data_IF_691591239377
#
_entry.id   IF_691591239377
#
_cell.length_a   1.000
_cell.length_b   1.000
_cell.length_c   1.000
_cell.angle_alpha   90.00
_cell.angle_beta   90.00
_cell.angle_gamma   90.00
#
_symmetry.space_group_name_H-M   'P 1'
#
loop_
_entity.id
_entity.type
_entity.pdbx_description
1 polymer ?
#
# COMPACT_ATOMS: atom_id res chain seq x y z
N UNK A 1 -29.48 -45.96 44.97
CA UNK A 1 -28.80 -44.64 44.54
C UNK A 1 -27.94 -44.52 43.21
N UNK A 2 -27.96 -44.06 42.62
CA UNK A 2 -27.58 -43.95 41.42
C UNK A 2 -26.40 -43.34 41.04
N UNK A 3 -24.56 -43.91 41.07
CA UNK A 3 -23.85 -42.72 40.60
C UNK A 3 -23.87 -42.23 39.58
N UNK A 4 -24.17 -41.05 39.41
CA UNK A 4 -23.99 -40.58 38.13
C UNK A 4 -22.37 -40.59 37.86
N UNK A 5 -21.77 -40.94 36.70
CA UNK A 5 -20.05 -40.88 36.71
C UNK A 5 -20.09 -39.26 36.02
N UNK A 6 -19.55 -37.90 36.88
CA UNK A 6 -19.35 -36.81 36.59
C UNK A 6 -18.16 -36.81 35.40
N UNK A 7 -18.50 -36.66 33.96
CA UNK A 7 -17.23 -36.01 32.77
C UNK A 7 -16.70 -34.95 33.53
N UNK A 8 -15.21 -35.49 33.32
CA UNK A 8 -14.44 -33.95 33.45
C UNK A 8 -14.41 -33.10 32.85
N UNK A 9 -13.78 -31.87 33.21
CA UNK A 9 -14.38 -30.47 32.30
C UNK A 9 -13.49 -30.50 31.09
N UNK A 10 -14.24 -30.66 29.89
CA UNK A 10 -13.09 -30.38 29.01
C UNK A 10 -12.36 -29.19 29.11
N UNK A 11 -11.06 -29.72 28.98
CA UNK A 11 -9.90 -28.63 28.85
C UNK A 11 -10.38 -27.40 27.64
N UNK A 12 -10.53 -26.22 28.53
CA UNK A 12 -10.73 -25.26 27.61
C UNK A 12 -9.83 -24.98 26.59
N UNK A 13 -10.11 -24.99 25.22
CA UNK A 13 -9.85 -25.15 24.13
C UNK A 13 -8.76 -23.86 23.96
N UNK A 14 -7.44 -24.05 24.25
CA UNK A 14 -6.20 -23.12 24.26
C UNK A 14 -6.28 -22.69 23.11
N UNK A 15 -7.04 -20.67 23.28
CA UNK A 15 -6.75 -20.25 22.19
C UNK A 15 -6.01 -19.63 20.95
N UNK A 16 -6.55 -20.58 20.16
CA UNK A 16 -5.47 -21.05 18.79
C UNK A 16 -5.16 -19.34 18.22
N UNK A 17 -3.90 -19.27 18.29
CA UNK A 17 -3.11 -18.57 17.96
C UNK A 17 -3.60 -17.96 16.03
N UNK A 18 -4.06 -17.19 15.78
CA UNK A 18 -4.56 -16.55 14.76
C UNK A 18 -3.05 -16.39 14.09
N UNK A 19 -2.05 -16.75 13.21
CA UNK A 19 -1.45 -16.04 12.94
C UNK A 19 -1.46 -15.43 11.88
N UNK A 20 -0.49 -14.70 11.64
CA UNK A 20 -0.48 -14.20 9.85
C UNK A 20 -0.09 -15.16 9.12
N UNK A 21 -1.42 -15.81 8.05
CA UNK A 21 -1.72 -16.45 7.44
C UNK A 21 -2.60 -15.98 6.02
N UNK A 22 -2.14 -17.13 4.85
CA UNK A 22 -2.57 -16.98 3.44
C UNK A 22 -2.88 -15.68 2.95
N UNK A 23 -3.77 -15.02 2.46
CA UNK A 23 -3.86 -14.06 1.69
C UNK A 23 -3.35 -12.80 2.75
N UNK A 24 -3.23 -12.74 4.29
CA UNK A 24 -3.11 -11.56 4.80
C UNK A 24 -1.51 -11.58 5.14
N UNK A 25 -0.36 -12.53 4.99
CA UNK A 25 0.86 -12.91 5.26
C UNK A 25 1.18 -12.29 3.81
N UNK A 26 0.80 -12.89 2.07
CA UNK A 26 1.04 -12.42 1.35
C UNK A 26 1.60 -10.82 1.05
N UNK A 27 0.06 -9.83 1.25
CA UNK A 27 0.03 -8.94 1.78
C UNK A 27 0.93 -8.08 2.25
N UNK A 28 1.38 -8.54 3.65
CA UNK A 28 2.67 -8.32 4.25
C UNK A 28 3.78 -8.23 4.17
N UNK A 29 3.61 -9.52 3.15
CA UNK A 29 5.33 -9.37 2.64
C UNK A 29 5.10 -8.71 1.32
N UNK A 30 4.43 -8.16 0.47
CA UNK A 30 4.52 -7.13 -0.43
C UNK A 30 4.47 -5.98 0.00
N UNK A 31 3.97 -5.47 1.36
CA UNK A 31 4.16 -4.24 2.03
C UNK A 31 5.29 -4.12 2.62
N UNK A 32 6.02 -5.11 2.97
CA UNK A 32 7.19 -5.04 3.49
C UNK A 32 8.46 -4.81 2.14
N UNK A 33 8.11 -5.81 1.17
CA UNK A 33 8.81 -5.25 -0.37
C UNK A 33 8.92 -4.12 -0.44
N UNK A 34 7.82 -3.56 -0.81
CA UNK A 34 7.70 -2.14 -1.21
C UNK A 34 8.09 -1.08 -0.09
N UNK A 35 8.57 -1.39 1.36
CA UNK A 35 9.11 -0.49 1.76
C UNK A 35 10.18 -0.71 1.78
N UNK A 36 10.85 -1.61 1.83
CA UNK A 36 12.45 -1.83 2.03
C UNK A 36 12.94 -1.20 0.23
N UNK A 37 11.90 -1.57 -0.86
CA UNK A 37 12.48 -1.48 -1.89
C UNK A 37 13.10 0.19 -2.04
N UNK A 38 12.03 1.18 -1.23
CA UNK A 38 12.02 2.52 -1.26
C UNK A 38 13.08 3.33 -0.25
N UNK A 39 13.34 2.38 0.29
CA UNK A 39 13.96 2.93 1.28
C UNK A 39 16.01 2.06 1.18
N UNK A 40 15.52 1.28 0.41
CA UNK A 40 17.71 0.86 -0.45
C UNK A 40 17.49 1.83 -1.61
N UNK A 41 16.60 2.61 -2.50
CA UNK A 41 16.88 3.42 -3.58
C UNK A 41 17.70 4.97 -3.25
N UNK A 42 17.46 5.74 -2.12
CA UNK A 42 18.60 6.38 -1.37
C UNK A 42 19.43 5.67 -1.20
N UNK A 43 19.76 5.06 -0.62
CA UNK A 43 20.91 4.37 0.36
C UNK A 43 21.98 3.90 -1.21
N UNK A 44 21.45 3.58 -2.72
CA UNK A 44 22.10 3.22 -3.53
C UNK A 44 22.63 4.30 -3.82
N UNK A 45 21.97 5.58 -4.28
CA UNK A 45 22.41 6.92 -4.87
C UNK A 45 22.94 7.59 -3.94
N UNK A 46 22.99 7.76 -2.16
CA UNK A 46 23.90 8.04 -1.84
C UNK A 46 25.64 7.18 -1.84
N UNK A 47 25.59 5.95 -2.24
CA UNK A 47 26.77 4.63 -2.37
C UNK A 47 27.27 4.98 -3.94
N UNK A 48 26.69 5.50 -4.63
CA UNK A 48 27.11 5.84 -6.62
C UNK A 48 27.79 7.20 -6.64
N UNK A 49 26.71 8.47 -5.44
CA UNK A 49 27.01 9.52 -6.13
C UNK A 49 27.67 10.78 -4.88
N UNK A 50 27.60 9.75 -3.87
CA UNK A 50 27.91 10.52 -2.47
C UNK A 50 26.45 10.97 -1.79
N UNK A 51 26.71 11.75 -0.48
CA UNK A 51 25.63 12.03 0.17
C UNK A 51 24.76 13.61 -0.08
N UNK A 52 26.07 14.34 -0.47
CA UNK A 52 25.89 16.01 -0.80
C UNK A 52 24.90 15.49 -2.06
N UNK A 53 26.16 15.22 -3.38
CA UNK A 53 25.17 15.33 -4.42
C UNK A 53 23.95 14.22 -4.87
N UNK A 54 23.63 13.58 -3.77
CA UNK A 54 22.35 12.73 -3.98
C UNK A 54 21.39 13.74 -3.22
N UNK A 55 21.42 14.39 -2.61
CA UNK A 55 20.79 15.18 -1.68
C UNK A 55 20.32 16.51 -2.80
N UNK A 56 21.74 17.09 -3.58
CA UNK A 56 21.47 18.08 -4.81
C UNK A 56 20.52 17.50 -6.04
N UNK A 57 20.81 16.35 -5.88
CA UNK A 57 20.25 15.61 -7.28
C UNK A 57 18.52 15.56 -7.00
N UNK A 58 18.07 15.22 -5.97
CA UNK A 58 16.86 15.02 -5.42
C UNK A 58 16.20 16.64 -5.35
N UNK A 59 17.09 17.59 -5.07
CA UNK A 59 16.20 18.91 -5.03
C UNK A 59 16.06 19.52 -6.30
N UNK A 60 17.11 19.18 -6.79
CA UNK A 60 16.67 19.80 -8.44
C UNK A 60 15.89 19.22 -9.27
N UNK A 61 15.80 17.81 -9.43
CA UNK A 61 14.86 17.30 -9.53
C UNK A 61 13.64 17.51 -9.15
N UNK A 62 13.24 17.80 -7.84
CA UNK A 62 11.71 18.31 -7.24
C UNK A 62 11.95 19.52 -7.61
N UNK A 63 12.37 20.28 -7.75
CA UNK A 63 12.10 22.03 -7.89
C UNK A 63 12.04 22.54 -9.28
N UNK A 64 12.74 22.04 -10.30
CA UNK A 64 12.94 22.31 -11.39
C UNK A 64 11.51 23.59 -11.81
N UNK A 65 11.48 23.89 -13.32
CA UNK A 65 10.11 24.34 -13.47
C UNK A 65 9.90 23.37 -15.16
N UNK A 66 10.82 22.57 -15.50
CA UNK A 66 10.88 21.98 -16.47
C UNK A 66 9.86 21.13 -16.79
N UNK A 67 9.34 20.79 -17.92
CA UNK A 67 8.06 19.75 -17.93
C UNK A 67 8.31 18.48 -17.37
N UNK A 68 10.16 18.13 -17.95
CA UNK A 68 10.64 16.68 -17.40
C UNK A 68 10.23 16.39 -16.04
N UNK A 69 10.44 17.59 -14.80
CA UNK A 69 10.61 17.97 -13.71
C UNK A 69 8.91 17.58 -13.49
N UNK A 70 8.04 18.39 -13.64
CA UNK A 70 6.79 18.19 -13.98
C UNK A 70 6.25 16.81 -13.96
N UNK A 71 6.95 16.15 -14.77
CA UNK A 71 6.11 14.66 -15.24
C UNK A 71 7.20 13.66 -14.09
N UNK A 72 7.82 13.72 -13.73
CA UNK A 72 9.02 13.37 -12.51
C UNK A 72 8.11 13.21 -11.18
N UNK A 73 7.69 14.54 -10.56
CA UNK A 73 6.97 14.87 -9.48
C UNK A 73 5.96 14.08 -9.48
N UNK A 74 4.98 13.92 -10.56
CA UNK A 74 3.87 13.17 -11.18
C UNK A 74 4.05 11.43 -10.78
N UNK A 75 5.40 11.10 -10.98
CA UNK A 75 5.82 9.69 -11.32
C UNK A 75 5.93 9.65 -9.68
N UNK A 76 7.53 10.07 -8.51
CA UNK A 76 7.74 10.66 -7.43
C UNK A 76 6.22 10.39 -6.44
N UNK A 77 5.09 11.15 -6.65
CA UNK A 77 4.06 11.51 -5.69
C UNK A 77 2.95 10.06 -5.05
N UNK A 78 2.94 9.39 -6.06
CA UNK A 78 2.19 8.17 -5.96
C UNK A 78 3.24 7.15 -5.57
N UNK A 79 4.43 6.73 -5.56
CA UNK A 79 5.39 6.25 -5.06
C UNK A 79 5.30 6.32 -3.36
N UNK A 80 5.73 8.07 -3.22
CA UNK A 80 5.59 7.82 -1.64
C UNK A 80 4.62 7.82 -1.40
N UNK A 81 3.13 7.79 -1.71
CA UNK A 81 2.19 7.89 -1.09
C UNK A 81 1.75 6.23 -0.67
N UNK A 82 2.21 5.10 -1.64
CA UNK A 82 2.41 4.00 -1.86
C UNK A 82 3.43 3.56 -0.46
N UNK A 83 4.61 4.09 -0.51
CA UNK A 83 5.13 3.71 0.82
C UNK A 83 4.84 4.39 1.95
N UNK A 84 3.74 5.00 2.26
CA UNK A 84 3.56 6.00 3.54
C UNK A 84 2.24 4.60 3.59
N UNK A 85 1.43 3.94 2.60
CA UNK A 85 0.46 2.92 2.72
C UNK A 85 1.65 1.77 3.40
N UNK A 86 2.42 1.15 2.87
CA UNK A 86 3.50 0.32 3.11
C UNK A 86 3.61 0.05 4.50
N UNK A 87 4.65 1.39 4.80
CA UNK A 87 5.35 1.85 5.91
C UNK A 87 3.83 1.58 7.22
N UNK A 88 2.90 2.06 6.79
CA UNK A 88 1.66 2.24 7.73
C UNK A 88 1.05 0.83 8.11
N UNK A 89 1.12 0.16 7.02
CA UNK A 89 0.43 -1.04 7.32
C UNK A 89 1.33 -2.17 7.83
N UNK A 90 2.79 -2.04 7.24
CA UNK A 90 3.89 -2.92 8.37
C UNK A 90 3.51 -2.57 9.76
N UNK A 91 3.26 -1.53 10.18
CA UNK A 91 3.60 -1.31 11.42
C UNK A 91 2.05 -1.53 12.32
N UNK A 92 0.89 -1.20 11.72
CA UNK A 92 0.00 -1.70 12.20
C UNK A 92 -0.50 -3.13 12.32
N UNK A 93 0.41 -4.10 10.83
CA UNK A 93 0.32 -5.44 11.63
C UNK A 93 1.42 -5.97 12.17
N UNK A 94 2.66 -5.56 12.78
CA UNK A 94 3.59 -5.91 13.81
C UNK A 94 2.69 -5.50 14.97
N UNK A 95 2.10 -4.51 15.27
CA UNK A 95 1.19 -4.32 16.13
C UNK A 95 0.00 -4.40 16.84
N UNK A 96 -0.42 -5.49 15.58
CA UNK A 96 -1.83 -5.90 15.60
C UNK A 96 -2.71 -4.81 15.89
N UNK A 97 -2.60 -3.61 15.60
CA UNK A 97 -3.52 -2.57 15.65
C UNK A 97 -4.97 -3.22 14.84
N UNK A 98 -5.53 -2.59 15.73
CA UNK A 98 -7.56 -2.94 14.86
C UNK A 98 -7.61 -1.83 14.05
N UNK A 99 -7.11 -0.90 14.54
CA UNK A 99 -7.05 0.58 13.04
C UNK A 99 -6.18 0.04 11.96
N UNK A 100 -6.12 -0.89 11.89
CA UNK A 100 -5.79 -1.68 10.45
C UNK A 100 -6.82 -1.74 9.72
N UNK A 101 -8.10 -2.60 10.38
CA UNK A 101 -9.56 -2.73 9.83
C UNK A 101 -9.94 -1.58 8.72
N UNK A 102 -9.45 -0.28 9.47
CA UNK A 102 -9.91 0.76 9.04
C UNK A 102 -8.79 1.58 7.99
N UNK A 103 -7.99 1.92 8.39
CA UNK A 103 -6.78 2.75 7.81
C UNK A 103 -5.86 2.50 6.83
N UNK A 104 -6.08 0.85 6.87
CA UNK A 104 -5.00 0.13 5.46
C UNK A 104 -6.04 0.22 4.38
N UNK A 105 -6.70 0.27 4.23
CA UNK A 105 -8.22 0.28 2.69
C UNK A 105 -8.39 1.72 2.78
N UNK A 106 -8.35 2.57 3.47
CA UNK A 106 -8.63 4.31 3.51
C UNK A 106 -7.05 4.28 2.50
N UNK A 107 -6.03 4.22 3.22
CA UNK A 107 -5.13 4.43 2.44
C UNK A 107 -4.60 3.66 1.17
N UNK A 108 -5.18 2.76 0.88
CA UNK A 108 -4.87 2.05 -0.42
C UNK A 108 -5.69 3.05 -1.21
N UNK A 109 -7.02 3.40 -0.81
CA UNK A 109 -8.07 4.15 -1.84
C UNK A 109 -7.46 5.77 -1.93
N UNK A 110 -6.97 6.04 -1.24
CA UNK A 110 -6.25 7.15 -0.90
C UNK A 110 -4.65 7.18 -1.85
N UNK A 111 -4.20 6.14 -2.16
CA UNK A 111 -3.65 6.07 -2.86
C UNK A 111 -3.58 5.85 -4.46
N UNK A 112 -5.02 5.34 -4.42
CA UNK A 112 -5.33 5.15 -5.95
C UNK A 112 -5.87 6.03 -6.74
N UNK A 113 -6.25 6.99 -5.83
CA UNK A 113 -6.94 8.24 -6.14
C UNK A 113 -5.89 9.42 -6.12
N UNK A 114 -4.66 9.33 -5.63
CA UNK A 114 -3.32 10.33 -5.96
C UNK A 114 -2.65 9.26 -7.38
N UNK A 115 -2.97 8.35 -7.60
CA UNK A 115 -2.14 7.28 -8.99
C UNK A 115 -2.93 7.97 -10.04
N UNK A 116 -4.06 8.01 -9.89
CA UNK A 116 -4.94 8.28 -10.75
C UNK A 116 -5.17 10.25 -11.51
N UNK A 117 -5.17 11.27 -10.59
CA UNK A 117 -5.02 12.32 -10.53
C UNK A 117 -3.50 12.53 -11.16
N UNK A 118 -2.14 11.98 -10.62
CA UNK A 118 -1.00 11.80 -11.48
C UNK A 118 -0.88 11.34 -12.89
N UNK A 119 -1.48 10.17 -13.06
CA UNK A 119 -1.51 9.68 -14.21
C UNK A 119 -1.96 11.28 -15.47
N UNK A 120 -3.31 11.62 -14.74
CA UNK A 120 -3.66 12.40 -15.47
C UNK A 120 -3.19 13.58 -15.96
N UNK A 121 -2.43 13.97 -14.78
CA UNK A 121 -1.50 15.27 -14.79
C UNK A 121 -0.09 15.45 -15.63
N UNK A 122 0.54 13.81 -15.91
CA UNK A 122 1.60 13.59 -16.72
C UNK A 122 1.04 13.57 -17.86
N UNK A 123 -0.48 13.43 -18.70
CA UNK A 123 -0.70 13.53 -19.85
C UNK A 123 -1.00 15.53 -20.16
N UNK A 124 -1.93 15.63 -19.22
CA UNK A 124 -2.14 17.04 -19.68
C UNK A 124 -0.83 17.82 -19.50
N UNK A 125 0.50 17.57 -19.23
CA UNK A 125 1.52 18.13 -19.31
C UNK A 125 2.18 17.78 -20.36
N UNK A 126 2.13 16.29 -21.17
CA UNK A 126 2.11 15.92 -22.40
C UNK A 126 1.97 16.72 -23.54
N UNK A 127 0.31 16.53 -23.57
CA UNK A 127 -0.91 17.05 -24.92
C UNK A 127 -1.06 18.25 -24.42
N UNK A 128 -1.01 19.28 -24.05
CA UNK A 128 -1.43 20.66 -24.24
C UNK A 128 -2.54 20.74 -24.82
N UNK A 129 -2.56 20.44 -26.12
CA UNK A 129 -4.01 21.19 -27.33
C UNK A 129 -4.99 20.53 -26.67
N UNK A 130 -4.98 19.35 -25.66
CA UNK A 130 -5.94 18.67 -24.50
C UNK A 130 -6.34 17.35 -24.70
N UNK A 131 -7.05 16.56 -23.53
CA UNK A 131 -7.37 15.28 -23.28
C UNK A 131 -7.76 14.79 -24.79
N UNK A 132 -7.08 14.19 -25.68
CA UNK A 132 -8.03 13.68 -27.11
C UNK A 132 -8.59 12.50 -25.96
N UNK A 133 -10.19 11.85 -26.80
CA UNK A 133 -10.72 10.63 -26.52
C UNK A 133 -9.54 9.41 -26.84
N UNK A 134 -8.92 9.72 -28.06
CA UNK A 134 -8.41 8.38 -28.18
C UNK A 134 -6.69 7.93 -27.52
N UNK A 135 -6.52 8.90 -26.10
CA UNK A 135 -5.65 8.82 -25.64
C UNK A 135 -6.43 8.10 -23.39
N UNK A 136 -7.64 8.09 -23.55
CA UNK A 136 -8.33 7.68 -22.73
C UNK A 136 -8.01 5.88 -22.57
N UNK A 137 -8.46 5.31 -23.35
CA UNK A 137 -7.84 3.69 -23.64
C UNK A 137 -6.97 3.17 -23.31
N UNK A 138 -5.75 3.48 -23.72
CA UNK A 138 -4.37 3.45 -23.24
C UNK A 138 -3.87 3.93 -21.73
N UNK A 139 -5.05 4.36 -20.67
CA UNK A 139 -4.92 4.55 -19.91
C UNK A 139 -5.91 3.66 -18.96
N UNK A 140 -6.88 3.59 -19.29
CA UNK A 140 -8.58 3.01 -18.73
C UNK A 140 -7.77 1.56 -18.10
N UNK A 141 -6.84 0.47 -18.71
CA UNK A 141 -6.74 -0.76 -18.32
C UNK A 141 -6.23 -0.75 -16.83
N UNK A 142 -4.92 0.44 -16.78
CA UNK A 142 -4.34 0.23 -15.55
C UNK A 142 -4.86 1.06 -14.34
N UNK A 143 -5.93 1.79 -14.75
CA UNK A 143 -6.79 2.68 -13.83
C UNK A 143 -7.76 1.79 -13.02
N UNK A 144 -8.37 0.90 -14.13
CA UNK A 144 -9.37 0.10 -13.91
C UNK A 144 -8.73 -1.23 -12.93
N UNK A 145 -7.96 -1.61 -13.28
CA UNK A 145 -6.64 -2.38 -12.31
C UNK A 145 -6.18 -2.28 -11.24
N UNK A 146 -6.30 -1.02 -11.22
CA UNK A 146 -5.89 -0.01 -9.37
C UNK A 146 -7.10 -0.12 -8.83
N UNK A 147 -8.30 0.15 -9.08
CA UNK A 147 -9.89 0.37 -8.49
C UNK A 147 -10.09 -1.51 -8.93
N UNK A 148 -9.87 -2.05 -9.68
CA UNK A 148 -10.48 -2.95 -8.97
C UNK A 148 -9.28 -4.03 -7.39
N UNK A 149 -8.56 -3.67 -8.09
CA UNK A 149 -7.05 -4.30 -6.77
C UNK A 149 -7.59 -3.27 -5.66
N UNK A 150 -7.67 -2.35 -5.47
CA UNK A 150 -8.21 -1.28 -4.20
C UNK A 150 -9.82 -1.74 -3.63
N UNK A 151 -10.75 -2.07 -4.68
CA UNK A 151 -11.80 -2.78 -4.14
C UNK A 151 -11.92 -3.80 -3.48
N UNK A 152 -11.31 -4.78 -4.21
CA UNK A 152 -11.16 -6.59 -3.98
C UNK A 152 -10.24 -6.00 -2.15
N UNK A 153 -9.40 -5.26 -2.13
CA UNK A 153 -8.62 -5.34 -1.02
C UNK A 153 -9.50 -4.64 0.24
N UNK A 154 -10.24 -3.76 -0.18
CA UNK A 154 -11.67 -2.75 0.63
C UNK A 154 -12.07 -4.08 1.24
N UNK A 155 -12.86 -4.98 -0.14
CA UNK A 155 -13.88 -5.85 0.17
C UNK A 155 -13.21 -6.97 1.12
N UNK A 156 -11.83 -7.50 1.29
CA UNK A 156 -10.83 -8.62 1.95
C UNK A 156 -10.99 -7.93 3.18
N UNK A 157 -10.76 -6.95 3.70
CA UNK A 157 -10.78 -6.37 5.19
C UNK A 157 -12.06 -6.10 5.62
N UNK A 158 -13.24 -6.09 4.68
CA UNK A 158 -14.40 -5.72 5.27
C UNK A 158 -15.10 -6.92 5.52
N UNK A 159 -15.09 -7.97 4.65
CA UNK A 159 -15.52 -9.26 4.58
C UNK A 159 -15.51 -10.86 4.97
N UNK A 160 -14.09 -10.76 4.72
CA UNK A 160 -12.66 -11.56 5.59
C UNK A 160 -13.04 -11.61 6.97
N UNK A 161 -12.87 -13.24 7.65
CA UNK A 161 -13.04 -13.51 8.91
C UNK A 161 -11.45 -13.36 9.37
N UNK A 162 -10.45 -13.37 8.38
CA UNK A 162 -8.63 -13.83 8.30
C UNK A 162 -8.56 -12.21 9.42
N UNK A 163 -8.41 -11.43 8.54
CA UNK A 163 -7.90 -10.08 8.62
C UNK A 163 -8.61 -9.67 9.91
N UNK A 164 -9.77 -10.05 10.60
CA UNK A 164 -10.51 -9.50 11.74
C UNK A 164 -10.02 -10.16 12.93
N UNK A 165 -9.80 -11.71 12.56
CA UNK A 165 -9.44 -12.30 13.82
C UNK A 165 -7.93 -12.13 13.99
N UNK A 166 -7.09 -11.59 13.27
CA UNK A 166 -5.71 -11.09 13.47
C UNK A 166 -5.62 -9.43 14.27
N UNK A 167 -6.55 -8.79 13.90
CA UNK A 167 -6.15 -7.31 14.29
C UNK A 167 -7.06 -7.09 15.38
N UNK A 168 -8.27 -7.59 15.86
CA UNK A 168 -9.33 -7.11 17.22
C UNK A 168 -8.68 -8.11 18.56
N UNK A 169 -7.21 -8.90 18.15
CA UNK A 169 -6.93 -9.32 19.69
C UNK A 169 -5.97 -9.16 19.77
#
# INVERSE_FOLDING_TARGET
MTIVPTLPPTPASRPRRTGLKGLLAVIFWCACGITATQLAWPFTLIATIGPSATVSAVVDALSGPSVQTQILRYGVIPQVALFVWAASYVVLTVTRSAKALTFAPILMALWVGISIYCQFGIRAVLTPDGLSVETLPALLPSMLAQVVGAVAFWAYFKQADAPRAFFTR
#
